data_IF_174635035468
#
_entry.id   IF_174635035468
#
_cell.length_a   1.000
_cell.length_b   1.000
_cell.length_c   1.000
_cell.angle_alpha   90.00
_cell.angle_beta   90.00
_cell.angle_gamma   90.00
#
_symmetry.space_group_name_H-M   'P 1'
#
loop_
_entity.id
_entity.type
_entity.pdbx_description
1 polymer ?
#
# COMPACT_ATOMS: atom_id res chain seq x y z
N UNK A 1 -52.50 -13.00 14.28
CA UNK A 1 -51.36 -11.64 13.40
C UNK A 1 -50.76 -11.15 14.04
N UNK A 2 -49.18 -11.69 14.27
CA UNK A 2 -48.11 -11.06 14.94
C UNK A 2 -47.75 -9.65 15.38
N UNK A 3 -47.84 -8.91 15.48
CA UNK A 3 -47.53 -7.47 15.33
C UNK A 3 -45.65 -7.76 16.01
N UNK A 4 -45.04 -7.06 14.80
CA UNK A 4 -43.45 -6.95 15.13
C UNK A 4 -42.75 -5.48 15.35
N UNK A 5 -42.63 -5.35 16.68
CA UNK A 5 -42.08 -4.00 16.96
C UNK A 5 -40.82 -3.50 16.37
N UNK A 6 -40.56 -2.63 15.70
CA UNK A 6 -39.35 -2.00 15.36
C UNK A 6 -38.71 -1.61 16.76
N UNK A 7 -37.16 -1.57 16.61
CA UNK A 7 -36.66 -1.04 17.87
C UNK A 7 -36.87 0.53 18.05
N UNK A 8 -36.36 1.55 18.74
CA UNK A 8 -36.67 3.02 18.51
C UNK A 8 -35.11 3.70 18.22
N UNK A 9 -34.71 4.39 17.47
CA UNK A 9 -34.08 5.45 17.01
C UNK A 9 -33.52 5.91 17.60
N UNK A 10 -31.82 5.75 18.37
CA UNK A 10 -31.16 6.43 19.13
C UNK A 10 -30.99 7.82 18.75
N UNK A 11 -31.46 8.82 18.88
CA UNK A 11 -31.24 10.12 18.83
C UNK A 11 -29.51 10.49 19.79
N UNK A 12 -28.58 10.51 19.09
CA UNK A 12 -27.48 10.99 19.58
C UNK A 12 -26.99 12.46 19.03
N UNK A 13 -27.80 13.55 19.92
CA UNK A 13 -27.22 14.83 19.43
C UNK A 13 -25.50 14.84 20.29
N UNK A 14 -25.02 15.80 19.88
CA UNK A 14 -23.56 15.99 20.10
C UNK A 14 -22.51 15.73 19.25
N UNK A 15 -22.01 16.67 18.61
CA UNK A 15 -20.63 17.44 18.34
C UNK A 15 -20.69 19.10 17.68
N UNK A 16 -21.23 20.37 17.99
CA UNK A 16 -20.85 21.27 17.34
C UNK A 16 -19.38 21.77 17.25
N UNK A 17 -19.66 23.14 16.63
CA UNK A 17 -18.39 23.25 16.09
C UNK A 17 -17.67 23.50 14.68
N UNK A 18 -17.76 23.86 13.57
CA UNK A 18 -17.06 24.97 12.88
C UNK A 18 -17.93 25.67 11.81
N UNK A 19 -18.52 26.50 12.25
CA UNK A 19 -19.54 27.99 11.22
C UNK A 19 -17.92 28.21 10.54
N UNK A 20 -17.68 27.69 9.23
CA UNK A 20 -16.62 28.33 8.31
C UNK A 20 -16.54 27.86 7.31
N UNK A 21 -17.62 27.06 6.39
CA UNK A 21 -18.32 26.97 4.62
C UNK A 21 -18.24 28.45 4.35
N UNK A 22 -16.62 28.97 3.96
CA UNK A 22 -16.44 29.96 3.19
C UNK A 22 -17.24 29.98 2.25
N UNK A 23 -18.05 30.33 1.14
CA UNK A 23 -18.92 30.41 -0.57
C UNK A 23 -17.47 30.03 -0.55
N UNK A 24 -16.90 28.56 -1.34
CA UNK A 24 -16.17 28.77 -2.35
C UNK A 24 -16.71 28.82 -3.87
N UNK A 25 -16.21 29.63 -4.55
CA UNK A 25 -16.88 29.98 -5.96
C UNK A 25 -16.76 28.79 -6.70
N UNK A 26 -17.45 28.85 -7.39
CA UNK A 26 -17.57 27.14 -8.51
C UNK A 26 -16.83 27.65 -8.78
N UNK A 27 -15.47 28.93 -9.25
CA UNK A 27 -14.93 28.80 -9.94
C UNK A 27 -13.58 27.73 -9.33
N UNK A 28 -13.45 28.41 -8.21
CA UNK A 28 -11.97 27.81 -7.66
C UNK A 28 -12.29 26.27 -7.57
N UNK A 29 -13.65 25.43 -7.62
CA UNK A 29 -13.79 24.24 -7.27
C UNK A 29 -13.59 23.89 -9.03
N UNK A 30 -13.87 24.43 -9.83
CA UNK A 30 -13.06 24.48 -11.31
C UNK A 30 -11.93 24.50 -11.70
N UNK A 31 -11.14 25.21 -10.84
CA UNK A 31 -9.58 25.06 -10.51
C UNK A 31 -9.08 23.84 -9.83
N UNK A 32 -9.23 23.86 -9.19
CA UNK A 32 -9.10 22.46 -8.46
C UNK A 32 -9.99 21.20 -9.30
N UNK A 33 -10.44 21.20 -9.57
CA UNK A 33 -10.55 19.63 -10.62
C UNK A 33 -10.33 19.54 -11.69
N UNK A 34 -9.73 20.88 -13.02
CA UNK A 34 -9.15 21.05 -13.49
C UNK A 34 -7.27 21.34 -13.43
N UNK A 35 -7.09 21.52 -12.15
CA UNK A 35 -5.64 20.80 -11.48
C UNK A 35 -5.86 19.13 -11.04
N UNK A 36 -6.50 18.41 -12.14
CA UNK A 36 -6.77 16.70 -11.50
C UNK A 36 -5.49 16.02 -11.73
N UNK A 37 -5.32 15.28 -10.25
CA UNK A 37 -3.77 14.64 -9.88
C UNK A 37 -3.30 14.49 -11.04
N UNK A 38 -2.17 15.47 -11.02
CA UNK A 38 -1.10 14.94 -11.94
C UNK A 38 -0.48 13.97 -11.47
N UNK A 39 -0.16 12.43 -12.73
CA UNK A 39 0.14 11.01 -12.39
C UNK A 39 1.21 11.44 -11.74
N UNK A 40 2.23 10.78 -10.27
CA UNK A 40 3.07 10.61 -10.31
C UNK A 40 4.28 10.12 -11.22
N UNK A 41 4.61 11.31 -12.25
CA UNK A 41 5.50 11.09 -13.24
C UNK A 41 6.77 10.41 -12.72
N UNK A 42 7.12 8.91 -11.84
CA UNK A 42 8.00 8.72 -11.86
C UNK A 42 8.60 8.52 -13.61
N UNK A 43 9.82 8.69 -13.77
CA UNK A 43 10.67 9.02 -14.71
C UNK A 43 11.03 7.35 -15.27
N UNK A 44 10.52 7.14 -16.42
CA UNK A 44 10.90 5.70 -16.76
C UNK A 44 12.25 5.21 -16.26
N UNK A 45 11.95 4.48 -15.69
CA UNK A 45 13.90 3.76 -15.12
C UNK A 45 14.26 3.51 -16.32
N UNK A 46 15.04 3.46 -16.95
CA UNK A 46 15.60 2.98 -18.21
C UNK A 46 16.88 1.91 -18.10
N UNK A 47 15.76 1.04 -17.00
CA UNK A 47 16.99 -0.02 -16.62
C UNK A 47 16.20 -1.31 -17.42
N UNK A 48 17.04 -1.83 -18.36
CA UNK A 48 16.95 -3.10 -18.77
C UNK A 48 16.63 -4.28 -17.80
N UNK A 49 15.84 -4.82 -18.44
CA UNK A 49 15.70 -6.31 -17.37
C UNK A 49 17.10 -7.42 -17.53
N UNK A 50 17.72 -7.36 -16.35
CA UNK A 50 19.03 -8.31 -16.83
C UNK A 50 18.83 -9.78 -15.95
N UNK A 51 19.12 -11.00 -16.31
CA UNK A 51 19.33 -12.46 -15.78
C UNK A 51 20.27 -12.62 -15.03
N UNK A 52 20.53 -12.74 -14.11
CA UNK A 52 21.35 -13.13 -13.46
C UNK A 52 21.63 -14.17 -12.58
N UNK A 53 22.44 -15.60 -12.40
CA UNK A 53 22.01 -16.59 -11.94
C UNK A 53 23.29 -16.44 -10.22
N UNK A 54 22.67 -17.11 -10.01
CA UNK A 54 22.99 -17.11 -7.96
C UNK A 54 23.04 -18.53 -7.85
N UNK A 55 24.23 -18.77 -7.26
CA UNK A 55 23.80 -19.98 -6.79
C UNK A 55 24.02 -20.03 -4.68
N UNK A 56 23.16 -20.32 -4.32
CA UNK A 56 22.74 -20.53 -3.17
C UNK A 56 23.05 -22.02 -2.19
N UNK A 57 22.94 -21.95 -0.95
CA UNK A 57 22.93 -22.73 -0.22
C UNK A 57 21.89 -23.74 0.08
N UNK A 58 21.57 -24.86 -0.42
CA UNK A 58 20.43 -25.36 0.39
C UNK A 58 20.01 -25.20 1.66
N UNK A 59 20.69 -25.42 2.39
CA UNK A 59 19.84 -25.45 3.66
C UNK A 59 19.42 -23.43 4.17
N UNK A 60 19.79 -22.62 3.12
CA UNK A 60 19.51 -21.34 3.35
C UNK A 60 18.15 -21.06 2.67
N UNK A 61 18.17 -22.06 1.24
CA UNK A 61 16.90 -21.85 0.34
C UNK A 61 16.15 -22.38 1.48
N UNK A 62 15.86 -23.35 2.25
CA UNK A 62 15.12 -24.61 2.87
C UNK A 62 14.40 -23.11 4.36
N UNK A 63 15.39 -22.70 4.76
CA UNK A 63 14.93 -21.60 5.85
C UNK A 63 14.34 -20.48 5.14
N UNK A 64 14.35 -19.78 3.96
CA UNK A 64 13.62 -19.29 3.08
C UNK A 64 12.50 -19.54 2.83
N UNK A 65 12.57 -21.19 2.48
CA UNK A 65 10.56 -21.67 2.01
C UNK A 65 10.28 -21.70 3.42
N UNK A 66 10.51 -21.53 4.45
CA UNK A 66 10.07 -21.68 5.64
C UNK A 66 9.45 -19.86 6.14
N UNK A 67 10.78 -19.24 5.96
CA UNK A 67 9.70 -18.05 6.37
C UNK A 67 8.99 -17.18 5.10
N UNK A 68 8.75 -17.78 3.99
CA UNK A 68 7.59 -17.62 3.12
C UNK A 68 6.57 -17.61 3.56
N UNK A 69 6.37 -19.26 4.18
CA UNK A 69 4.96 -19.54 4.95
C UNK A 69 4.76 -18.92 6.45
N UNK A 70 5.59 -18.60 6.62
CA UNK A 70 4.70 -17.59 7.93
C UNK A 70 4.70 -16.20 8.08
N UNK A 71 4.62 -15.85 6.46
CA UNK A 71 4.29 -14.20 6.05
C UNK A 71 2.41 -14.85 6.11
N UNK A 72 2.00 -13.76 7.06
CA UNK A 72 0.26 -13.63 7.07
C UNK A 72 -0.15 -13.09 5.56
N UNK A 73 -0.71 -14.33 4.93
CA UNK A 73 -1.51 -14.28 3.46
C UNK A 73 -2.80 -13.27 3.82
N UNK A 74 -2.81 -12.35 2.91
CA UNK A 74 -4.13 -11.26 2.47
C UNK A 74 -5.14 -12.29 2.58
N UNK A 75 -6.23 -12.27 3.09
CA UNK A 75 -7.77 -12.71 2.82
C UNK A 75 -7.72 -12.71 1.13
N UNK A 76 -7.99 -13.25 0.22
CA UNK A 76 -8.84 -12.89 -0.81
C UNK A 76 -7.59 -13.04 -2.33
N UNK A 77 -6.34 -12.97 -1.80
CA UNK A 77 -5.03 -13.07 -2.88
C UNK A 77 -4.22 -13.88 -2.14
N UNK A 78 -4.37 -15.45 -3.06
CA UNK A 78 -3.31 -16.53 -2.83
C UNK A 78 -2.02 -16.41 -3.17
N UNK A 79 -1.80 -15.20 -3.95
CA UNK A 79 -0.28 -15.17 -4.10
C UNK A 79 0.63 -15.94 -3.21
N UNK A 80 0.85 -16.87 -3.33
CA UNK A 80 1.92 -17.24 -3.03
C UNK A 80 3.70 -16.66 -3.24
N UNK A 81 4.17 -16.24 -2.36
CA UNK A 81 5.11 -15.79 -2.67
C UNK A 81 6.47 -16.21 -2.82
N UNK A 82 7.26 -15.95 -3.51
CA UNK A 82 8.19 -16.43 -4.61
C UNK A 82 9.12 -15.98 -3.57
N UNK A 83 10.14 -17.45 -3.61
CA UNK A 83 11.66 -17.12 -3.01
C UNK A 83 12.48 -16.24 -3.69
N UNK A 84 12.03 -15.96 -4.98
CA UNK A 84 12.83 -15.35 -5.71
C UNK A 84 12.00 -13.90 -5.42
N UNK A 85 10.67 -13.78 -5.06
CA UNK A 85 10.42 -11.98 -4.59
C UNK A 85 10.60 -11.85 -3.26
N UNK A 86 11.13 -12.76 -2.46
CA UNK A 86 11.90 -13.17 -1.41
C UNK A 86 13.11 -12.36 -1.43
N UNK A 87 14.02 -13.14 -1.85
CA UNK A 87 15.32 -12.27 -2.33
C UNK A 87 15.57 -11.23 -3.00
N UNK A 88 14.34 -10.62 -3.44
CA UNK A 88 14.15 -9.40 -4.11
C UNK A 88 13.97 -8.03 -3.37
N UNK A 89 13.02 -8.61 -2.24
CA UNK A 89 12.65 -7.56 -1.58
C UNK A 89 13.98 -7.83 -0.72
N UNK A 90 14.68 -8.57 -0.52
CA UNK A 90 15.98 -8.53 0.84
C UNK A 90 17.07 -7.65 0.38
N UNK A 91 17.12 -7.91 -0.75
CA UNK A 91 18.09 -6.92 -1.86
C UNK A 91 18.01 -5.62 -2.01
N UNK A 92 16.63 -5.50 -2.08
CA UNK A 92 16.20 -4.13 -2.22
C UNK A 92 16.02 -2.95 -0.73
N UNK A 93 15.74 -3.84 0.48
CA UNK A 93 16.11 -3.48 1.61
C UNK A 93 17.24 -2.88 1.98
N UNK A 94 18.41 -3.75 1.93
CA UNK A 94 19.68 -3.86 1.74
C UNK A 94 20.51 -2.54 0.92
N UNK A 95 19.74 -2.52 -0.09
CA UNK A 95 20.20 -1.62 -1.04
C UNK A 95 19.39 -0.13 -0.25
N UNK A 96 18.21 -0.09 0.37
CA UNK A 96 18.03 1.72 0.74
C UNK A 96 18.53 1.21 1.78
N UNK A 97 18.86 0.68 2.60
CA UNK A 97 19.57 0.89 4.00
C UNK A 97 21.15 1.23 3.77
N UNK A 98 22.27 0.74 2.77
CA UNK A 98 23.43 1.22 2.27
C UNK A 98 22.92 2.55 1.72
N UNK A 99 21.89 3.05 0.51
CA UNK A 99 21.92 4.38 0.46
C UNK A 99 21.81 5.50 1.48
N UNK A 100 20.75 5.33 2.50
CA UNK A 100 20.84 5.63 3.42
C UNK A 100 21.76 5.96 4.58
N UNK A 101 23.09 5.03 4.69
CA UNK A 101 24.02 5.04 5.33
C UNK A 101 25.27 5.74 4.87
N UNK A 102 25.26 5.44 3.54
CA UNK A 102 25.97 6.00 2.55
C UNK A 102 25.88 7.46 2.01
N UNK A 103 24.18 8.25 2.43
CA UNK A 103 24.17 9.34 1.36
C UNK A 103 23.82 9.21 0.21
N UNK A 104 23.51 7.74 -0.58
CA UNK A 104 23.52 7.78 -2.43
C UNK A 104 22.26 8.14 -2.50
#
# INVERSE_FOLDING_TARGET
MSKIQLPPKKDTEETKDNSNLKKISERKIQEIINKGGSPITREPADDKIKNFNLLVLESDLSIIGKLCDQRPKKPGRVIGFSKKDWLLEAVQEKIDREKRKYRL
#
